data_IF_482379819468
#
_entry.id   IF_482379819468
#
_cell.length_a   1.000
_cell.length_b   1.000
_cell.length_c   1.000
_cell.angle_alpha   90.00
_cell.angle_beta   90.00
_cell.angle_gamma   90.00
#
_symmetry.space_group_name_H-M   'P 1'
#
loop_
_entity.id
_entity.type
_entity.pdbx_description
1 polymer ?
#
# COMPACT_ATOMS: atom_id res chain seq x y z
N UNK A 1 56.19 10.71 -58.75
CA UNK A 1 56.14 11.40 -57.00
C UNK A 1 55.19 11.45 -56.94
N UNK A 2 54.58 9.68 -56.44
CA UNK A 2 52.99 9.68 -56.01
C UNK A 2 52.88 9.99 -54.47
N UNK A 3 51.87 10.73 -53.70
CA UNK A 3 51.96 10.50 -52.25
C UNK A 3 50.63 9.86 -51.83
N UNK A 4 50.71 8.36 -51.27
CA UNK A 4 49.59 8.01 -50.44
C UNK A 4 49.66 8.65 -49.30
N UNK A 5 48.38 9.12 -48.91
CA UNK A 5 47.58 10.05 -47.93
C UNK A 5 47.12 8.86 -47.45
N UNK A 6 47.76 8.04 -46.30
CA UNK A 6 47.32 7.14 -45.00
C UNK A 6 45.89 7.84 -44.40
N UNK A 7 44.85 6.95 -44.13
CA UNK A 7 44.02 7.32 -43.89
C UNK A 7 43.61 6.03 -42.73
N UNK A 8 44.15 6.51 -41.15
CA UNK A 8 44.07 5.77 -40.06
C UNK A 8 42.44 5.38 -39.45
N UNK A 9 42.59 4.56 -38.86
CA UNK A 9 41.05 3.97 -38.23
C UNK A 9 40.89 4.67 -36.88
N UNK A 10 40.50 5.83 -37.40
CA UNK A 10 40.26 6.24 -36.15
C UNK A 10 38.52 6.62 -35.53
N UNK A 11 37.86 6.44 -36.82
CA UNK A 11 36.61 6.99 -36.88
C UNK A 11 35.56 5.26 -36.03
N UNK A 12 36.37 4.18 -36.15
CA UNK A 12 35.15 3.45 -35.36
C UNK A 12 35.55 3.13 -33.26
N UNK A 13 36.55 3.58 -33.16
CA UNK A 13 36.92 3.43 -32.00
C UNK A 13 35.47 4.38 -31.10
N UNK A 14 35.69 5.37 -31.38
CA UNK A 14 35.17 7.07 -30.85
C UNK A 14 33.24 6.85 -31.12
N UNK A 15 33.04 6.18 -32.18
CA UNK A 15 31.98 5.59 -31.84
C UNK A 15 31.45 4.59 -31.34
N UNK A 16 32.06 3.29 -31.50
CA UNK A 16 32.03 2.63 -30.29
C UNK A 16 31.61 2.87 -28.62
N UNK A 17 32.92 3.95 -28.75
CA UNK A 17 32.69 4.37 -26.99
C UNK A 17 31.37 5.47 -26.64
N UNK A 18 31.13 6.03 -27.65
CA UNK A 18 29.76 6.63 -27.77
C UNK A 18 28.72 6.20 -27.60
N UNK A 19 28.47 5.06 -28.24
CA UNK A 19 27.14 4.23 -27.99
C UNK A 19 27.12 3.25 -27.16
N UNK A 20 28.10 2.86 -26.79
CA UNK A 20 28.11 2.30 -25.19
C UNK A 20 27.89 3.06 -23.94
N UNK A 21 28.18 4.56 -23.90
CA UNK A 21 27.94 5.17 -22.81
C UNK A 21 26.84 5.84 -22.93
N UNK A 22 25.56 5.91 -24.47
CA UNK A 22 24.66 6.40 -24.39
C UNK A 22 23.58 5.24 -23.74
N UNK A 23 23.52 3.67 -24.60
CA UNK A 23 23.35 2.54 -23.69
C UNK A 23 23.47 2.49 -22.41
N UNK A 24 24.68 2.58 -21.26
CA UNK A 24 25.05 2.88 -20.14
C UNK A 24 24.04 3.91 -19.78
N UNK A 25 23.54 4.72 -19.66
CA UNK A 25 23.06 6.25 -19.76
C UNK A 25 21.59 5.46 -19.53
N UNK A 26 20.93 4.84 -21.06
CA UNK A 26 19.39 4.51 -20.54
C UNK A 26 19.27 3.44 -19.77
N UNK A 27 20.15 2.76 -19.31
CA UNK A 27 20.07 1.13 -18.61
C UNK A 27 20.03 2.30 -17.03
N UNK A 28 20.31 3.20 -16.31
CA UNK A 28 20.59 4.08 -15.21
C UNK A 28 19.34 4.81 -15.31
N UNK A 29 18.65 5.34 -16.32
CA UNK A 29 17.14 5.97 -15.97
C UNK A 29 15.73 5.34 -16.65
N UNK A 30 15.72 3.86 -15.85
CA UNK A 30 14.58 3.71 -15.65
C UNK A 30 13.98 4.19 -15.14
N UNK A 31 12.61 4.52 -15.34
CA UNK A 31 11.63 5.30 -14.27
C UNK A 31 11.15 4.75 -13.40
N UNK A 32 11.08 4.90 -12.28
CA UNK A 32 10.61 4.22 -11.03
C UNK A 32 9.17 3.85 -11.47
N UNK A 33 9.04 2.86 -11.65
CA UNK A 33 7.50 2.73 -12.13
C UNK A 33 6.72 2.46 -10.89
N UNK A 34 6.32 3.29 -10.67
CA UNK A 34 4.83 3.41 -9.58
C UNK A 34 4.22 2.44 -9.38
N UNK A 35 3.79 1.81 -8.31
CA UNK A 35 2.87 0.54 -7.98
C UNK A 35 1.48 0.36 -8.11
N UNK A 36 1.00 1.01 -8.98
CA UNK A 36 -0.22 1.19 -9.11
C UNK A 36 -1.45 0.03 -9.33
N UNK A 37 -0.62 -1.22 -9.49
CA UNK A 37 -1.33 -2.61 -8.98
C UNK A 37 -1.04 -2.89 -7.70
N UNK A 38 -0.75 -2.05 -7.00
CA UNK A 38 -0.60 -2.19 -4.87
C UNK A 38 1.11 -2.53 -5.14
N UNK A 39 1.07 -2.50 -3.63
CA UNK A 39 2.76 -2.94 -3.65
C UNK A 39 2.87 -4.29 -2.98
N UNK A 40 4.42 -4.12 -3.67
CA UNK A 40 4.49 -5.62 -3.22
C UNK A 40 4.65 -5.97 -1.76
N UNK A 41 4.79 -7.11 -0.97
CA UNK A 41 4.70 -7.75 0.11
C UNK A 41 5.79 -6.71 0.94
N UNK A 42 7.21 -6.58 0.65
CA UNK A 42 8.24 -6.05 1.09
C UNK A 42 8.69 -4.57 0.18
N UNK A 43 8.47 -2.86 0.95
CA UNK A 43 8.74 -2.49 0.70
C UNK A 43 10.41 -1.87 0.12
N UNK A 44 10.41 -0.49 -0.32
CA UNK A 44 11.98 -0.20 -0.73
C UNK A 44 12.99 -0.62 0.42
N UNK A 45 12.61 -0.74 1.68
CA UNK A 45 13.48 -0.48 2.92
C UNK A 45 13.71 -2.25 2.73
N UNK A 46 12.97 -3.20 2.49
CA UNK A 46 12.78 -4.68 2.35
C UNK A 46 12.03 -4.93 3.77
N UNK A 47 11.11 -4.30 4.19
CA UNK A 47 10.35 -4.40 5.34
C UNK A 47 8.54 -4.91 5.07
N UNK A 48 8.08 -5.90 5.62
CA UNK A 48 6.79 -5.65 5.38
C UNK A 48 5.92 -4.38 4.81
N UNK A 49 5.36 -4.02 3.86
CA UNK A 49 4.56 -3.14 3.52
C UNK A 49 3.46 -2.65 4.32
N UNK A 50 2.22 -3.70 4.54
CA UNK A 50 1.55 -3.34 5.92
C UNK A 50 2.35 -3.07 7.14
N UNK A 51 3.08 -2.88 7.59
CA UNK A 51 3.60 -2.93 9.19
C UNK A 51 4.53 -1.59 9.20
N UNK A 52 5.20 -1.41 8.03
CA UNK A 52 6.29 -0.41 7.57
C UNK A 52 5.99 0.72 7.26
N UNK A 53 4.83 0.74 6.09
CA UNK A 53 4.47 2.21 5.07
C UNK A 53 5.35 1.98 3.95
N UNK A 54 4.89 3.09 2.97
CA UNK A 54 5.22 3.22 1.64
C UNK A 54 6.40 3.62 1.41
N UNK A 55 7.61 3.42 2.16
CA UNK A 55 9.04 4.31 2.33
C UNK A 55 9.38 4.89 0.42
N UNK A 56 8.95 4.49 -0.20
CA UNK A 56 9.16 4.72 -1.61
C UNK A 56 8.31 6.07 -1.69
N UNK A 57 7.36 6.81 -1.02
CA UNK A 57 6.94 7.97 -1.37
C UNK A 57 7.13 8.78 -0.43
N UNK A 58 6.95 10.15 -0.78
CA UNK A 58 7.11 11.00 0.33
C UNK A 58 8.21 11.24 1.13
N UNK A 59 9.36 10.89 0.33
CA UNK A 59 11.26 10.78 0.71
C UNK A 59 10.68 9.47 2.03
N UNK A 60 10.02 9.11 2.21
CA UNK A 60 9.72 8.15 3.04
C UNK A 60 9.69 8.38 4.36
N UNK A 61 8.40 9.80 4.36
CA UNK A 61 8.23 10.21 5.46
C UNK A 61 6.76 9.79 5.08
N UNK A 62 6.44 9.58 6.72
CA UNK A 62 5.01 9.45 7.34
C UNK A 62 4.46 10.89 6.93
N UNK A 63 3.11 11.25 6.47
CA UNK A 63 2.10 12.15 6.56
C UNK A 63 1.03 12.72 7.10
N UNK A 64 0.79 13.30 7.85
CA UNK A 64 -0.90 13.28 8.19
C UNK A 64 -1.96 13.81 7.44
N UNK A 65 -1.01 14.33 5.98
CA UNK A 65 -2.10 14.35 4.99
C UNK A 65 -2.91 13.28 4.70
N UNK A 66 -2.63 12.33 4.38
CA UNK A 66 -2.92 10.87 4.10
C UNK A 66 -3.62 10.28 5.67
N UNK A 67 -5.21 10.53 5.05
CA UNK A 67 -5.69 10.13 6.09
C UNK A 67 -6.20 8.25 6.17
N UNK A 68 -6.26 7.83 6.30
CA UNK A 68 -6.14 6.10 6.85
C UNK A 68 -7.34 5.74 7.85
N UNK A 69 -7.80 5.22 7.40
CA UNK A 69 -9.25 4.90 8.08
C UNK A 69 -10.42 3.19 7.46
N UNK A 70 -10.56 2.68 8.62
CA UNK A 70 -11.04 0.79 9.00
C UNK A 70 -12.06 1.60 9.56
N UNK A 71 -13.49 1.07 8.93
CA UNK A 71 -14.40 0.92 9.88
C UNK A 71 -15.14 -0.51 9.67
N UNK A 72 -16.12 -0.81 10.61
CA UNK A 72 -16.89 -2.25 10.93
C UNK A 72 -15.82 -3.02 11.85
N UNK A 73 -14.60 -2.29 12.47
CA UNK A 73 -14.15 -3.21 13.08
C UNK A 73 -14.67 -3.91 14.47
N UNK A 74 -14.46 -4.90 14.74
CA UNK A 74 -14.99 -5.24 16.18
C UNK A 74 -14.04 -4.89 17.38
N UNK A 75 -14.79 -5.11 18.42
CA UNK A 75 -13.93 -4.71 19.49
C UNK A 75 -12.95 -5.80 19.91
N UNK A 76 -13.86 -7.09 19.95
CA UNK A 76 -13.72 -8.08 20.23
C UNK A 76 -14.67 -9.40 19.45
N UNK A 77 -13.16 -10.63 18.98
CA UNK A 77 -14.32 -11.43 17.69
C UNK A 77 -14.83 -12.44 17.96
N UNK A 78 -15.62 -13.33 17.46
CA UNK A 78 -16.03 -14.83 17.68
C UNK A 78 -15.36 -15.52 16.95
N UNK A 79 -15.07 -16.76 17.49
CA UNK A 79 -14.52 -17.39 16.30
C UNK A 79 -15.17 -18.47 15.24
N UNK A 80 -15.06 -18.04 14.15
CA UNK A 80 -15.03 -17.90 12.67
C UNK A 80 -16.25 -17.14 12.15
N UNK A 81 -16.52 -16.13 13.02
CA UNK A 81 -17.70 -15.21 12.42
C UNK A 81 -16.78 -14.36 11.47
N UNK A 82 -18.05 -13.70 10.34
CA UNK A 82 -17.28 -12.60 9.64
C UNK A 82 -17.95 -11.27 9.84
N UNK A 83 -16.41 -10.57 9.50
CA UNK A 83 -16.66 -8.76 9.75
C UNK A 83 -16.37 -8.19 8.53
N UNK A 84 -17.81 -7.15 8.29
CA UNK A 84 -16.94 -6.20 6.82
C UNK A 84 -16.77 -5.25 7.63
N UNK A 85 -15.41 -5.09 6.41
CA UNK A 85 -14.27 -3.81 6.99
C UNK A 85 -14.74 -3.06 5.90
N UNK A 86 -14.54 -1.84 5.83
CA UNK A 86 -14.28 -0.64 4.90
C UNK A 86 -13.49 0.00 4.93
N UNK A 87 -12.36 0.43 4.37
CA UNK A 87 -11.11 0.45 4.41
C UNK A 87 -11.19 1.99 3.29
N UNK A 88 -10.74 3.39 3.59
CA UNK A 88 -10.71 4.82 3.41
C UNK A 88 -9.01 5.14 3.42
N UNK A 89 -8.80 5.91 2.00
CA UNK A 89 -7.57 6.45 2.13
C UNK A 89 -7.97 7.42 1.06
N UNK A 90 -7.70 8.99 2.04
CA UNK A 90 -7.55 10.17 1.32
C UNK A 90 -6.65 11.03 1.88
N UNK A 91 -6.44 12.26 1.10
CA UNK A 91 -5.64 13.30 1.12
C UNK A 91 -6.97 14.23 2.45
N UNK A 92 -6.18 14.98 3.56
CA UNK A 92 -6.78 15.42 4.60
C UNK A 92 -7.28 16.48 3.48
N UNK A 93 -6.67 17.17 2.10
CA UNK A 93 -7.19 18.77 1.61
C UNK A 93 -8.08 18.25 0.79
N UNK A 94 -7.78 17.53 0.16
CA UNK A 94 -9.23 16.64 -0.71
C UNK A 94 -10.49 16.78 0.05
N UNK A 95 -10.59 16.00 1.52
CA UNK A 95 -11.49 16.02 1.93
C UNK A 95 -11.84 17.35 2.99
N UNK A 96 -11.09 18.19 2.93
CA UNK A 96 -11.20 19.84 3.07
C UNK A 96 -11.91 20.54 2.00
N UNK A 97 -11.57 20.09 0.56
CA UNK A 97 -12.42 20.35 -0.22
C UNK A 97 -11.24 21.49 -1.22
N UNK A 98 -10.08 21.54 -0.24
CA UNK A 98 -8.78 22.36 -1.54
C UNK A 98 -8.67 21.28 -2.23
N UNK A 99 -7.45 21.78 -3.26
CA UNK A 99 -6.49 21.15 -4.14
C UNK A 99 -5.71 19.99 -2.95
N UNK A 100 -5.95 18.40 -3.68
CA UNK A 100 -5.00 17.37 -3.09
C UNK A 100 -5.11 16.51 -3.95
N UNK A 101 -4.40 15.28 -3.66
CA UNK A 101 -4.19 13.86 -3.87
C UNK A 101 -5.96 13.16 -4.08
N UNK A 102 -6.10 12.69 -5.40
CA UNK A 102 -7.56 12.14 -6.02
C UNK A 102 -7.50 10.96 -5.98
N UNK A 103 -6.41 10.19 -6.12
CA UNK A 103 -6.41 8.57 -5.79
C UNK A 103 -5.21 8.24 -5.08
N UNK A 104 -5.94 6.73 -4.27
CA UNK A 104 -5.61 6.24 -3.38
C UNK A 104 -4.97 4.54 -3.44
N UNK A 105 -3.98 4.25 -2.92
CA UNK A 105 -4.16 2.81 -2.47
C UNK A 105 -3.75 2.79 -1.11
N UNK A 106 -3.73 1.14 -0.95
CA UNK A 106 -3.46 0.27 0.46
C UNK A 106 -2.98 -0.99 0.35
N UNK A 107 -2.15 -1.33 1.78
CA UNK A 107 -2.68 -2.78 2.08
C UNK A 107 -2.63 -2.82 3.57
N UNK A 108 -3.57 -3.95 3.92
CA UNK A 108 -3.79 -4.76 5.18
C UNK A 108 -3.18 -5.86 5.28
N UNK A 109 -3.19 -6.25 6.86
CA UNK A 109 -2.78 -7.37 6.96
C UNK A 109 -3.39 -7.49 8.88
N UNK A 110 -3.55 -9.16 8.85
CA UNK A 110 -3.62 -9.49 10.26
C UNK A 110 -2.46 -10.70 10.84
N UNK A 111 -1.64 -10.48 10.13
CA UNK A 111 -0.50 -11.08 10.45
C UNK A 111 -0.54 -12.96 10.12
N UNK A 112 -1.59 -12.96 8.94
CA UNK A 112 -1.64 -14.48 8.24
C UNK A 112 -3.03 -15.09 9.51
N UNK A 113 -3.47 -14.06 10.11
CA UNK A 113 -4.39 -14.54 11.73
C UNK A 113 -6.07 -14.56 10.52
N UNK A 114 -6.91 -15.14 10.36
CA UNK A 114 -7.98 -15.30 9.69
C UNK A 114 -7.66 -15.80 8.79
N UNK A 115 -8.73 -14.99 7.49
CA UNK A 115 -9.21 -14.89 6.29
C UNK A 115 -9.93 -13.73 5.46
N UNK A 116 -9.29 -12.98 5.09
CA UNK A 116 -9.78 -11.84 3.68
C UNK A 116 -10.93 -12.37 2.82
N UNK A 117 -11.88 -11.68 2.34
CA UNK A 117 -12.09 -11.93 1.16
C UNK A 117 -12.74 -10.82 0.45
N UNK A 118 -13.15 -10.59 -0.63
CA UNK A 118 -13.94 -9.09 -1.09
C UNK A 118 -14.42 -10.04 -2.51
N UNK A 119 -15.24 -8.94 -3.14
CA UNK A 119 -15.89 -9.28 -4.20
C UNK A 119 -15.10 -8.85 -5.25
N UNK A 120 -15.03 -9.15 -6.90
CA UNK A 120 -14.51 -9.09 -8.05
C UNK A 120 -14.86 -7.65 -8.13
N UNK A 121 -15.54 -6.91 -8.10
CA UNK A 121 -15.22 -5.13 -8.45
C UNK A 121 -14.62 -4.88 -7.19
N UNK A 122 -14.03 -4.91 -6.35
CA UNK A 122 -13.41 -3.73 -5.22
C UNK A 122 -11.80 -4.03 -5.78
N UNK A 123 -11.72 -4.16 -6.73
CA UNK A 123 -10.48 -4.47 -7.85
C UNK A 123 -9.04 -4.53 -6.17
N UNK A 124 -9.25 -5.57 -5.85
CA UNK A 124 -8.46 -6.18 -4.43
C UNK A 124 -6.80 -7.55 -5.15
N UNK A 125 -6.27 -7.41 -4.45
CA UNK A 125 -5.73 -8.93 -4.76
C UNK A 125 -4.63 -9.21 -3.56
N UNK A 126 -4.20 -10.18 -3.03
CA UNK A 126 -3.22 -10.47 -2.24
C UNK A 126 -1.89 -10.27 -2.50
N UNK A 127 -1.38 -9.15 -2.06
CA UNK A 127 -0.50 -8.78 -1.80
C UNK A 127 0.77 -9.83 -2.71
N UNK A 128 1.48 -9.20 -3.31
CA UNK A 128 2.96 -10.16 -3.90
C UNK A 128 3.47 -10.66 -2.91
N UNK A 129 3.77 -12.08 -2.73
CA UNK A 129 4.85 -12.64 -2.21
C UNK A 129 4.23 -12.85 -0.52
N UNK A 130 3.45 -12.53 -0.35
CA UNK A 130 2.47 -12.45 0.64
C UNK A 130 1.48 -13.77 1.14
N UNK A 131 1.46 -14.09 2.21
CA UNK A 131 0.78 -15.45 2.13
C UNK A 131 -0.92 -14.61 2.94
N UNK A 132 -1.26 -13.53 3.01
CA UNK A 132 -2.05 -13.15 3.96
C UNK A 132 -2.75 -11.74 3.30
N UNK A 133 -1.80 -10.97 3.29
CA UNK A 133 -1.74 -9.55 2.99
C UNK A 133 -2.37 -9.02 1.67
N UNK A 134 -3.78 -8.08 2.02
CA UNK A 134 -4.66 -7.81 1.32
C UNK A 134 -4.31 -6.07 0.55
N UNK A 135 -4.37 -5.76 -1.13
CA UNK A 135 -3.50 -4.52 -1.26
C UNK A 135 -4.60 -4.60 -2.50
N UNK A 136 -4.85 -3.32 -2.83
CA UNK A 136 -5.14 -2.53 -4.20
C UNK A 136 -4.57 -3.46 -5.32
N UNK A 137 -5.40 -3.35 -6.73
CA UNK A 137 -4.94 -4.05 -7.84
C UNK A 137 -4.76 -3.03 -8.43
N UNK A 138 -5.36 -1.82 -8.45
CA UNK A 138 -5.47 -0.72 -9.39
C UNK A 138 -5.81 0.40 -8.00
N UNK A 139 -5.00 1.76 -8.79
CA UNK A 139 -5.00 2.91 -8.00
C UNK A 139 -6.82 3.36 -7.83
N UNK A 140 -7.58 3.91 -6.75
CA UNK A 140 -8.82 4.29 -6.49
C UNK A 140 -8.97 5.80 -6.88
N UNK A 141 -10.16 6.07 -7.45
CA UNK A 141 -10.22 7.62 -7.29
C UNK A 141 -10.82 7.90 -6.32
N UNK A 142 -11.61 6.98 -5.68
CA UNK A 142 -12.65 7.44 -4.56
C UNK A 142 -11.96 7.02 -3.45
N UNK A 143 -10.73 6.36 -3.05
CA UNK A 143 -9.85 5.67 -2.09
C UNK A 143 -10.74 4.71 -1.30
N UNK A 144 -11.70 3.83 -1.66
CA UNK A 144 -12.74 3.30 -0.48
C UNK A 144 -13.17 1.88 -1.28
N UNK A 145 -12.63 0.77 0.17
CA UNK A 145 -12.56 -0.34 -0.41
C UNK A 145 -13.17 -1.36 0.14
N UNK A 146 -14.41 -2.05 -0.21
CA UNK A 146 -15.01 -3.06 0.86
C UNK A 146 -14.33 -4.67 0.94
N UNK A 147 -14.36 -4.98 1.83
CA UNK A 147 -13.55 -6.90 2.06
C UNK A 147 -14.29 -7.00 3.32
N UNK A 148 -14.45 -8.78 3.73
CA UNK A 148 -15.16 -8.94 4.83
C UNK A 148 -13.40 -9.89 5.55
N UNK A 149 -12.97 -9.84 6.30
CA UNK A 149 -12.27 -10.67 7.21
C UNK A 149 -13.67 -12.20 8.17
N UNK A 150 -12.84 -13.01 8.38
CA UNK A 150 -13.39 -14.30 8.33
C UNK A 150 -12.19 -14.32 9.70
N UNK A 151 -12.92 -14.47 11.21
CA UNK A 151 -11.80 -14.48 12.43
C UNK A 151 -11.35 -16.61 12.19
N UNK A 152 -10.68 -16.49 13.22
CA UNK A 152 -10.04 -17.91 12.83
C UNK A 152 -10.94 -19.01 13.53
N UNK A 153 -10.82 -20.13 13.16
CA UNK A 153 -11.95 -21.00 13.43
C UNK A 153 -11.22 -21.36 15.56
N UNK A 154 -10.35 -21.05 15.95
CA UNK A 154 -9.69 -20.97 17.44
C UNK A 154 -9.03 -19.99 17.95
N UNK A 155 -9.25 -19.69 19.11
CA UNK A 155 -8.81 -18.89 19.72
C UNK A 155 -7.55 -18.73 19.46
N UNK A 156 -7.00 -17.27 18.99
CA UNK A 156 -5.30 -17.35 18.72
C UNK A 156 -5.06 -15.65 19.70
N UNK A 157 -6.41 -16.04 20.61
CA UNK A 157 -5.38 -14.12 21.52
C UNK A 157 -5.84 -12.69 20.46
N UNK A 158 -5.21 -12.21 21.13
CA UNK A 158 -5.58 -10.80 20.61
C UNK A 158 -4.75 -10.84 19.19
N UNK A 159 -5.61 -10.00 18.27
CA UNK A 159 -5.30 -10.15 16.72
C UNK A 159 -5.28 -8.48 16.20
N UNK A 160 -3.48 -8.48 15.62
CA UNK A 160 -2.95 -7.21 15.92
C UNK A 160 -3.17 -7.36 14.18
N UNK A 161 -3.63 -5.81 13.39
CA UNK A 161 -4.17 -5.73 12.02
C UNK A 161 -3.00 -4.19 11.89
N UNK A 162 -2.41 -4.14 10.64
CA UNK A 162 -2.16 -3.34 10.28
C UNK A 162 -2.21 -2.52 8.80
N UNK A 163 -2.59 -1.43 8.80
CA UNK A 163 -2.82 -0.85 7.60
C UNK A 163 -1.37 0.41 6.79
N UNK A 164 -0.93 0.32 5.79
CA UNK A 164 -0.75 1.27 5.08
C UNK A 164 -1.52 1.89 3.98
N UNK A 165 -1.81 2.95 3.99
CA UNK A 165 -2.52 3.82 2.84
C UNK A 165 -1.57 4.93 2.43
N UNK A 166 -1.85 5.20 0.91
CA UNK A 166 -0.72 6.32 0.34
C UNK A 166 -1.68 6.99 -0.75
N UNK A 167 -1.93 8.11 -0.83
CA UNK A 167 -2.30 9.10 -1.09
C UNK A 167 -1.79 9.52 -2.34
N UNK A 168 -2.31 9.63 -3.52
CA UNK A 168 -1.26 9.80 -4.67
C UNK A 168 -1.79 10.89 -5.97
N UNK A 169 -0.78 11.66 -6.39
CA UNK A 169 -1.65 12.54 -7.29
C UNK A 169 -1.73 11.94 -8.58
N UNK A 170 -1.61 10.73 -8.76
CA UNK A 170 -1.99 9.62 -10.19
C UNK A 170 -0.88 9.91 -11.18
N UNK A 171 0.59 10.23 -11.03
CA UNK A 171 0.72 10.61 -12.26
C UNK A 171 2.13 9.32 -12.64
N UNK A 172 2.12 8.57 -11.79
CA UNK A 172 2.38 7.21 -12.35
C UNK A 172 3.97 6.59 -11.69
N UNK A 173 4.16 8.02 -10.67
CA UNK A 173 5.67 7.86 -10.02
C UNK A 173 5.51 7.90 -8.49
N UNK A 174 6.31 7.52 -7.84
CA UNK A 174 6.71 7.53 -6.63
C UNK A 174 7.31 9.07 -6.05
N UNK A 175 6.35 10.11 -5.60
CA UNK A 175 6.94 10.91 -5.84
C UNK A 175 6.46 12.45 -4.04
N UNK A 176 7.29 12.87 -3.86
CA UNK A 176 7.51 14.03 -2.73
C UNK A 176 5.93 14.39 -2.05
N UNK A 177 5.14 14.44 -3.22
CA UNK A 177 3.86 14.74 -2.75
C UNK A 177 2.86 13.77 -3.15
N UNK A 178 3.22 12.48 -3.18
CA UNK A 178 2.47 11.61 -3.25
C UNK A 178 2.76 11.04 -1.15
N UNK A 179 1.31 11.42 -0.35
CA UNK A 179 1.32 11.33 1.27
C UNK A 179 1.17 9.92 1.77
N UNK A 180 1.63 9.09 2.66
CA UNK A 180 1.31 7.93 3.61
C UNK A 180 1.20 7.89 4.60
N UNK A 181 0.62 7.21 5.47
CA UNK A 181 0.31 7.02 6.73
C UNK A 181 0.36 5.87 7.06
N UNK A 182 0.07 5.37 8.34
CA UNK A 182 0.13 3.68 8.95
C UNK A 182 -1.18 3.50 10.29
N UNK A 183 -1.87 2.95 9.77
CA UNK A 183 -2.67 2.85 11.34
C UNK A 183 -2.41 1.21 11.49
N UNK A 184 -2.66 1.21 13.11
CA UNK A 184 -2.93 -0.08 13.73
C UNK A 184 -3.95 -0.20 14.04
N UNK A 185 -4.42 -1.46 14.76
CA UNK A 185 -5.31 -1.32 16.13
C UNK A 185 -5.12 -3.17 16.36
N UNK A 186 -5.96 -3.31 17.20
CA UNK A 186 -6.38 -4.56 17.82
C UNK A 186 -7.16 -5.10 17.79
N UNK A 187 -7.94 -6.35 17.37
CA UNK A 187 -9.16 -6.53 18.02
C UNK A 187 -9.14 -7.78 18.97
N UNK A 188 -10.33 -7.56 20.25
CA UNK A 188 -9.62 -8.82 21.49
C UNK A 188 -9.99 -9.90 21.07
N UNK A 189 -8.94 -10.81 21.80
CA UNK A 189 -9.35 -12.15 21.68
C UNK A 189 -11.12 -12.65 22.64
N UNK A 190 -11.85 -13.57 21.91
CA UNK A 190 -12.72 -14.08 22.74
C UNK A 190 -12.88 -13.93 24.32
N UNK A 191 -13.86 -13.40 24.62
CA UNK A 191 -14.30 -13.39 25.96
C UNK A 191 -13.40 -12.19 27.21
N UNK A 192 -12.41 -11.78 26.69
CA UNK A 192 -11.73 -10.80 26.98
C UNK A 192 -12.02 -9.71 27.68
N UNK A 193 -13.66 -9.33 27.40
CA UNK A 193 -14.32 -8.50 27.46
C UNK A 193 -15.99 -9.12 27.89
N UNK A 194 -15.92 -9.19 29.47
CA UNK A 194 -17.13 -8.99 30.60
C UNK A 194 -18.03 -8.36 29.97
N UNK A 195 -18.84 -8.62 29.40
CA UNK A 195 -19.71 -8.12 29.01
C UNK A 195 -21.23 -8.47 30.26
N UNK A 196 -21.83 -7.14 30.87
CA UNK A 196 -22.61 -7.52 32.33
C UNK A 196 -24.01 -7.85 31.83
N UNK A 197 -24.46 -7.97 30.36
CA UNK A 197 -25.49 -7.89 29.53
C UNK A 197 -25.80 -8.91 28.67
N UNK A 198 -26.24 -10.48 28.72
CA UNK A 198 -26.29 -11.55 28.28
C UNK A 198 -26.93 -11.17 26.15
N UNK A 199 -26.07 -10.17 25.62
CA UNK A 199 -26.24 -10.23 24.38
C UNK A 199 -24.84 -9.71 23.83
N UNK A 200 -24.22 -10.35 22.99
CA UNK A 200 -22.79 -10.20 22.65
C UNK A 200 -23.35 -9.12 21.25
N UNK A 201 -23.84 -7.84 21.69
CA UNK A 201 -23.53 -6.93 20.54
C UNK A 201 -22.28 -7.02 20.03
N UNK A 202 -22.29 -7.39 18.96
CA UNK A 202 -20.93 -7.55 18.09
C UNK A 202 -20.83 -5.44 17.64
N UNK A 203 -20.45 -5.07 19.07
CA UNK A 203 -20.21 -3.78 18.74
C UNK A 203 -18.89 -3.07 17.51
N UNK A 204 -18.98 -2.71 16.68
CA UNK A 204 -17.72 -2.11 15.77
C UNK A 204 -17.54 -0.72 16.03
N UNK A 205 -16.23 -0.65 15.42
CA UNK A 205 -15.97 0.69 15.81
C UNK A 205 -14.99 1.14 14.28
N UNK A 206 -14.73 2.50 14.26
CA UNK A 206 -13.87 3.07 13.66
C UNK A 206 -12.57 3.21 14.11
N UNK A 207 -11.39 3.48 13.26
CA UNK A 207 -10.07 3.36 13.22
C UNK A 207 -9.56 4.80 12.82
N UNK A 208 -8.54 5.15 12.87
CA UNK A 208 -8.12 6.00 11.81
C UNK A 208 -6.95 7.14 12.65
N UNK A 209 -6.24 7.14 11.36
CA UNK A 209 -5.00 7.78 11.25
C UNK A 209 -4.75 9.30 10.38
N UNK A 210 -4.16 10.17 10.94
CA UNK A 210 -4.32 11.42 9.83
C UNK A 210 -5.04 12.49 10.26
N UNK A 211 -4.66 13.68 9.93
CA UNK A 211 -5.59 15.05 10.13
C UNK A 211 -6.43 15.40 9.21
N UNK A 212 -7.91 15.81 9.84
CA UNK A 212 -9.17 16.21 9.44
C UNK A 212 -8.72 17.58 9.24
#
# INVERSE_FOLDING_TARGET
>A
MSARLWRGPMGSQVLRRTALALFTICLLSLPALGNSGGPPYLNGDGNPTAEYGCSCHNNGQISDRAVVMVTGVPIQYATSEIYDFTIQVADSHTLAGDDGNTQAGFVITSGDVGTFTWQDDQELRIAEDSQGDVSHSETSDTGIWSLTWQAPAADEGDIHFWVAGNSVNGDGAPGDDDYWNMLSFTINAPGTIENDDNAATLETRTVSVGSY
#
